data_IF_291933379180
#
_entry.id   IF_291933379180
#
_cell.length_a   1.000
_cell.length_b   1.000
_cell.length_c   1.000
_cell.angle_alpha   90.00
_cell.angle_beta   90.00
_cell.angle_gamma   90.00
#
_symmetry.space_group_name_H-M   'P 1'
#
loop_
_entity.id
_entity.type
_entity.pdbx_description
1 polymer ?
#
# COMPACT_ATOMS: atom_id res chain seq x y z
N UNK A 1 27.68 -17.39 -3.20
CA UNK A 1 26.45 -16.70 -2.64
C UNK A 1 25.23 -17.66 -2.22
N UNK A 2 24.71 -17.38 -1.40
CA UNK A 2 23.80 -17.84 -0.28
C UNK A 2 22.88 -18.34 -1.72
N UNK A 3 22.39 -19.17 -2.35
CA UNK A 3 20.82 -19.15 -2.80
C UNK A 3 19.54 -18.64 -2.20
N UNK A 4 18.92 -17.67 -2.67
CA UNK A 4 17.75 -17.03 -2.21
C UNK A 4 16.24 -17.92 -1.71
N UNK A 5 16.39 -17.83 -0.77
CA UNK A 5 14.55 -19.07 -0.45
C UNK A 5 13.29 -18.82 -1.02
N UNK A 6 13.40 -19.65 -1.94
CA UNK A 6 12.00 -19.82 -3.21
C UNK A 6 10.48 -19.96 -2.29
N UNK A 7 10.10 -20.67 -0.71
CA UNK A 7 9.40 -20.84 -0.45
C UNK A 7 8.15 -22.08 -1.16
N UNK A 8 6.92 -22.66 -0.55
CA UNK A 8 6.47 -23.14 -1.44
C UNK A 8 5.67 -22.06 -2.30
N UNK A 9 4.57 -21.51 -1.61
CA UNK A 9 3.89 -20.98 -2.83
C UNK A 9 4.95 -19.52 -3.61
N UNK A 10 5.44 -19.15 -3.71
CA UNK A 10 6.54 -18.74 -5.08
C UNK A 10 6.97 -19.85 -6.00
N UNK A 11 7.68 -20.64 -5.08
CA UNK A 11 7.59 -22.44 -6.21
C UNK A 11 6.70 -22.50 -7.01
N UNK A 12 5.35 -22.50 -6.73
CA UNK A 12 4.56 -23.16 -7.39
C UNK A 12 3.34 -22.07 -8.60
N UNK A 13 3.88 -21.28 -7.77
CA UNK A 13 3.13 -19.66 -8.65
C UNK A 13 4.93 -19.56 -10.24
N UNK A 14 5.69 -19.86 -9.78
CA UNK A 14 6.80 -19.76 -10.51
C UNK A 14 6.91 -20.87 -11.35
N UNK A 15 6.58 -22.37 -10.88
CA UNK A 15 7.04 -23.69 -11.56
C UNK A 15 5.58 -23.94 -12.72
N UNK A 16 4.66 -23.31 -11.92
CA UNK A 16 3.09 -23.66 -12.60
C UNK A 16 2.61 -22.38 -12.79
N UNK A 17 3.02 -21.81 -13.78
CA UNK A 17 3.02 -20.05 -13.83
C UNK A 17 1.26 -19.68 -14.26
N UNK A 18 1.02 -20.42 -15.31
CA UNK A 18 -0.44 -20.16 -15.94
C UNK A 18 -1.63 -21.33 -15.25
N UNK A 19 -1.38 -22.57 -14.78
CA UNK A 19 -2.37 -23.10 -13.81
C UNK A 19 -2.84 -22.00 -12.70
N UNK A 20 -1.58 -22.17 -11.91
CA UNK A 20 -1.15 -21.15 -10.27
C UNK A 20 -2.62 -19.83 -10.59
N UNK A 21 -2.18 -19.30 -11.82
CA UNK A 21 -3.19 -17.97 -12.11
C UNK A 21 -4.52 -18.31 -12.58
N UNK A 22 -4.64 -19.14 -13.23
CA UNK A 22 -6.03 -19.38 -13.49
C UNK A 22 -6.70 -20.02 -12.88
N UNK A 23 -6.37 -21.08 -11.87
CA UNK A 23 -6.95 -21.41 -10.52
C UNK A 23 -7.53 -20.45 -9.68
N UNK A 24 -6.68 -19.51 -8.93
CA UNK A 24 -6.66 -18.55 -8.09
C UNK A 24 -8.11 -17.58 -8.82
N UNK A 25 -7.48 -17.21 -10.44
CA UNK A 25 -8.50 -15.90 -10.44
C UNK A 25 -9.65 -16.44 -11.06
N UNK A 26 -9.98 -18.13 -11.76
CA UNK A 26 -11.46 -18.68 -11.63
C UNK A 26 -12.44 -18.32 -10.26
N UNK A 27 -11.37 -19.15 -9.39
CA UNK A 27 -12.27 -19.37 -7.92
C UNK A 27 -12.62 -17.89 -7.35
N UNK A 28 -12.47 -16.95 -7.85
CA UNK A 28 -12.26 -15.29 -6.87
C UNK A 28 -13.53 -14.41 -7.94
N UNK A 29 -12.86 -14.76 -9.20
CA UNK A 29 -14.38 -14.96 -10.42
C UNK A 29 -15.65 -15.15 -9.83
N UNK A 30 -15.54 -16.91 -9.89
CA UNK A 30 -16.96 -18.09 -8.85
C UNK A 30 -17.45 -17.31 -7.55
N UNK A 31 -16.36 -16.81 -6.61
CA UNK A 31 -16.97 -16.36 -5.60
C UNK A 31 -17.51 -14.34 -5.66
N UNK A 32 -16.99 -13.84 -6.79
CA UNK A 32 -17.49 -12.75 -6.54
C UNK A 32 -18.77 -12.36 -7.57
N UNK A 33 -19.33 -13.83 -8.30
CA UNK A 33 -20.49 -14.38 -9.29
C UNK A 33 -21.04 -14.75 -8.42
N UNK A 34 -20.65 -15.33 -7.54
CA UNK A 34 -21.85 -16.34 -6.32
C UNK A 34 -22.38 -14.75 -5.56
N UNK A 35 -21.59 -14.22 -4.68
CA UNK A 35 -22.18 -12.93 -4.36
C UNK A 35 -22.61 -12.11 -4.87
N UNK A 36 -22.42 -12.01 -6.07
CA UNK A 36 -23.69 -10.78 -6.84
C UNK A 36 -24.95 -11.39 -7.00
N UNK A 37 -25.05 -12.83 -7.44
CA UNK A 37 -26.10 -13.38 -6.75
C UNK A 37 -27.33 -13.49 -5.90
N UNK A 38 -26.52 -12.85 -4.74
CA UNK A 38 -27.02 -12.93 -3.41
C UNK A 38 -27.67 -11.22 -3.15
N UNK A 39 -27.32 -10.23 -4.04
CA UNK A 39 -27.54 -9.20 -3.95
C UNK A 39 -28.79 -9.00 -5.18
N UNK A 40 -29.77 -7.90 -5.02
CA UNK A 40 -30.68 -7.06 -5.80
C UNK A 40 -29.69 -6.42 -7.14
N UNK A 41 -30.21 -6.24 -7.90
CA UNK A 41 -30.27 -5.89 -9.18
C UNK A 41 -28.67 -4.37 -9.25
N UNK A 42 -29.72 -3.49 -8.50
CA UNK A 42 -28.83 -2.23 -8.14
C UNK A 42 -27.66 -2.35 -7.27
N UNK A 43 -27.56 -3.70 -6.14
CA UNK A 43 -26.61 -3.32 -5.32
C UNK A 43 -25.02 -4.21 -6.03
N UNK A 44 -26.04 -5.44 -6.86
CA UNK A 44 -25.22 -5.85 -7.51
C UNK A 44 -24.01 -5.16 -8.71
N UNK A 45 -24.82 -4.33 -9.60
CA UNK A 45 -24.66 -3.23 -10.35
C UNK A 45 -23.27 -2.01 -9.32
N UNK A 46 -23.36 -2.15 -8.48
CA UNK A 46 -22.49 -1.62 -7.43
C UNK A 46 -20.83 -1.93 -7.63
N UNK A 47 -20.79 -3.52 -7.31
CA UNK A 47 -19.25 -4.46 -7.33
C UNK A 47 -18.73 -3.89 -9.15
N UNK A 48 -19.79 -3.83 -9.95
CA UNK A 48 -19.45 -3.45 -11.64
C UNK A 48 -18.99 -2.44 -11.57
N UNK A 49 -19.39 -1.02 -10.78
CA UNK A 49 -19.01 0.39 -10.81
C UNK A 49 -17.71 0.52 -9.95
N UNK A 50 -17.39 -0.56 -9.12
CA UNK A 50 -16.25 -0.44 -7.80
C UNK A 50 -15.28 -0.83 -9.14
N UNK A 51 -15.40 -2.12 -9.50
CA UNK A 51 -13.87 -2.59 -10.53
C UNK A 51 -13.98 -1.86 -11.45
N UNK A 52 -14.88 -1.73 -12.17
CA UNK A 52 -14.40 -0.04 -13.04
C UNK A 52 -13.75 1.07 -12.74
N UNK A 53 -14.02 1.85 -11.68
CA UNK A 53 -13.94 2.58 -10.26
C UNK A 53 -11.81 2.62 -10.57
N UNK A 54 -12.21 1.05 -10.03
CA UNK A 54 -10.69 0.87 -9.32
C UNK A 54 -9.59 0.66 -10.42
N UNK A 55 -10.27 0.05 -11.62
CA UNK A 55 -9.62 0.33 -12.98
C UNK A 55 -9.18 0.89 -13.55
N UNK A 56 -9.81 2.22 -13.37
CA UNK A 56 -9.54 3.94 -14.13
C UNK A 56 -8.60 4.18 -13.01
N UNK A 57 -8.93 4.40 -11.86
CA UNK A 57 -7.91 5.14 -10.50
C UNK A 57 -6.63 4.60 -9.96
N UNK A 58 -6.55 3.39 -9.82
CA UNK A 58 -5.54 2.59 -9.37
C UNK A 58 -4.68 1.66 -10.54
N UNK A 59 -5.63 0.93 -11.55
CA UNK A 59 -5.09 -0.30 -12.51
C UNK A 59 -4.17 1.01 -13.56
N UNK A 60 -4.87 1.56 -14.04
CA UNK A 60 -4.51 2.22 -15.00
C UNK A 60 -3.33 3.47 -15.38
N UNK A 61 -3.11 4.27 -14.19
CA UNK A 61 -2.31 5.06 -13.40
C UNK A 61 -1.03 4.17 -13.06
N UNK A 62 -1.18 3.39 -12.57
CA UNK A 62 0.11 1.95 -12.58
C UNK A 62 0.45 1.46 -13.86
N UNK A 63 -0.14 1.19 -15.09
CA UNK A 63 0.33 0.78 -15.86
C UNK A 63 1.24 1.61 -17.06
N UNK A 64 -0.08 3.07 -17.13
CA UNK A 64 0.72 4.02 -17.54
C UNK A 64 2.13 4.84 -17.10
N UNK A 65 2.33 4.56 -15.67
CA UNK A 65 3.55 4.91 -15.13
C UNK A 65 4.92 3.33 -15.58
N UNK A 66 3.78 2.18 -15.43
CA UNK A 66 4.43 1.23 -16.12
C UNK A 66 5.47 1.60 -17.82
N UNK A 67 4.18 1.78 -18.56
CA UNK A 67 4.51 1.93 -19.89
C UNK A 67 4.84 3.59 -20.27
N UNK A 68 5.58 4.21 -19.52
CA UNK A 68 6.43 5.15 -19.90
C UNK A 68 7.85 5.03 -20.71
N UNK A 69 7.95 5.96 -21.60
CA UNK A 69 8.95 5.45 -22.90
C UNK A 69 10.60 5.91 -21.83
N UNK A 70 11.26 5.05 -22.59
CA UNK A 70 12.80 6.01 -21.32
C UNK A 70 13.60 6.99 -22.30
N UNK A 71 13.35 7.45 -23.18
CA UNK A 71 13.59 8.58 -24.24
C UNK A 71 12.98 9.79 -23.69
N UNK A 72 14.11 10.69 -23.43
CA UNK A 72 13.57 12.26 -23.19
C UNK A 72 11.71 12.54 -23.68
N UNK A 73 12.36 12.69 -25.39
CA UNK A 73 11.15 13.22 -26.36
C UNK A 73 10.36 12.17 -26.00
N UNK A 74 10.18 11.06 -26.04
CA UNK A 74 9.09 10.23 -25.85
C UNK A 74 8.09 10.31 -24.71
N UNK A 75 8.93 10.72 -23.64
CA UNK A 75 8.23 10.88 -22.45
C UNK A 75 7.50 12.10 -22.36
N UNK A 76 7.99 13.07 -23.11
CA UNK A 76 7.42 14.40 -23.38
C UNK A 76 5.99 14.50 -24.12
N UNK A 77 6.31 13.57 -25.52
CA UNK A 77 5.19 13.39 -25.94
C UNK A 77 3.95 12.43 -25.53
N UNK A 78 4.51 11.94 -24.32
CA UNK A 78 3.64 10.67 -23.63
C UNK A 78 2.90 11.26 -22.65
N UNK A 79 3.77 12.44 -21.64
CA UNK A 79 2.88 13.17 -20.79
C UNK A 79 1.99 14.07 -21.34
N UNK A 80 2.43 14.66 -22.60
CA UNK A 80 1.14 15.71 -23.07
C UNK A 80 0.29 15.13 -23.45
N UNK A 81 0.37 13.55 -24.38
CA UNK A 81 -1.19 13.02 -24.79
C UNK A 81 -2.05 12.17 -23.26
N UNK A 82 -1.30 12.20 -22.65
CA UNK A 82 -2.21 11.68 -21.33
C UNK A 82 -3.12 12.95 -20.97
N UNK A 83 -2.27 14.52 -20.45
CA UNK A 83 -2.58 15.43 -20.65
C UNK A 83 -3.95 16.13 -21.17
N UNK A 84 -3.55 16.08 -22.69
CA UNK A 84 -4.13 16.30 -23.59
C UNK A 84 -5.93 15.31 -23.50
N UNK A 85 -5.60 14.25 -23.13
CA UNK A 85 -6.58 12.87 -23.13
C UNK A 85 -7.51 13.40 -22.00
N UNK A 86 -6.97 13.30 -20.99
CA UNK A 86 -7.93 14.16 -19.39
C UNK A 86 -8.40 15.42 -19.49
N UNK A 87 -7.76 16.18 -19.74
CA UNK A 87 -8.38 17.51 -20.26
C UNK A 87 -9.59 17.18 -21.10
N UNK A 88 -9.37 17.00 -22.04
CA UNK A 88 -10.63 16.30 -22.95
C UNK A 88 -11.85 15.28 -22.06
N UNK A 89 -11.36 14.91 -21.31
CA UNK A 89 -12.66 13.68 -20.39
C UNK A 89 -12.92 15.02 -19.39
N UNK A 90 -12.21 15.34 -18.65
CA UNK A 90 -12.60 16.60 -17.91
C UNK A 90 -13.93 17.94 -18.56
N UNK A 91 -13.10 18.03 -19.41
CA UNK A 91 -13.49 19.06 -20.52
C UNK A 91 -15.41 18.82 -20.62
N UNK A 92 -15.55 17.08 -21.25
CA UNK A 92 -16.91 16.49 -21.54
C UNK A 92 -17.59 16.99 -20.38
N UNK A 93 -17.07 16.40 -19.20
CA UNK A 93 -17.96 15.88 -17.62
C UNK A 93 -18.47 17.51 -17.15
N UNK A 94 -17.45 18.37 -17.55
CA UNK A 94 -17.96 19.78 -17.50
C UNK A 94 -19.31 20.69 -18.19
N UNK A 95 -18.88 20.07 -19.56
CA UNK A 95 -19.44 20.44 -20.74
C UNK A 95 -21.00 19.73 -20.45
N UNK A 96 -21.11 18.72 -19.91
CA UNK A 96 -22.63 18.31 -19.84
C UNK A 96 -23.64 18.75 -18.76
N UNK A 97 -22.20 19.14 -17.62
CA UNK A 97 -23.13 19.60 -16.26
C UNK A 97 -23.53 20.93 -16.83
N UNK A 98 -23.13 21.51 -17.71
CA UNK A 98 -23.43 23.00 -18.64
C UNK A 98 -24.82 22.92 -19.73
N UNK A 99 -24.30 21.89 -20.33
CA UNK A 99 -25.68 21.32 -21.58
C UNK A 99 -25.91 19.82 -21.37
N UNK A 100 -27.70 19.97 -21.08
CA UNK A 100 -28.41 18.63 -20.44
C UNK A 100 -28.80 17.55 -21.89
N UNK A 101 -28.66 18.10 -23.21
CA UNK A 101 -28.78 17.90 -24.14
C UNK A 101 -27.78 16.71 -25.12
N UNK A 102 -26.78 16.50 -24.57
CA UNK A 102 -25.21 15.56 -24.28
C UNK A 102 -25.02 14.53 -24.00
N UNK A 103 -26.31 14.07 -23.61
CA UNK A 103 -26.04 12.47 -22.65
C UNK A 103 -26.46 11.69 -22.94
N UNK A 104 -26.58 11.92 -24.56
CA UNK A 104 -27.03 10.18 -24.67
C UNK A 104 -25.56 9.46 -24.91
N UNK A 105 -24.77 8.60 -24.49
CA UNK A 105 -23.83 7.68 -24.46
C UNK A 105 -22.66 7.63 -23.14
N UNK A 106 -22.69 6.49 -23.15
CA UNK A 106 -21.81 6.33 -21.92
C UNK A 106 -21.33 7.38 -20.57
N UNK A 107 -21.76 7.53 -20.04
CA UNK A 107 -21.29 8.70 -19.00
C UNK A 107 -19.77 8.50 -18.61
N UNK A 108 -19.08 9.68 -19.07
CA UNK A 108 -17.54 9.58 -18.60
C UNK A 108 -17.48 9.80 -17.22
N UNK A 109 -16.44 9.49 -16.82
CA UNK A 109 -16.06 9.26 -15.59
C UNK A 109 -15.88 10.82 -15.19
N UNK A 110 -16.45 10.74 -13.42
CA UNK A 110 -16.62 11.97 -13.06
C UNK A 110 -15.55 12.71 -12.66
N UNK A 111 -14.94 14.21 -12.93
CA UNK A 111 -14.44 15.38 -13.00
C UNK A 111 -12.88 14.75 -11.79
N UNK A 112 -13.76 14.47 -10.50
CA UNK A 112 -13.05 13.97 -9.34
C UNK A 112 -12.39 12.46 -9.97
N UNK A 113 -12.67 11.41 -10.50
CA UNK A 113 -12.44 10.36 -10.36
C UNK A 113 -10.76 10.60 -11.62
N UNK A 114 -11.45 11.26 -12.48
CA UNK A 114 -10.35 11.47 -13.92
C UNK A 114 -9.22 12.76 -12.79
N UNK A 115 -9.56 14.17 -12.19
CA UNK A 115 -8.23 14.23 -11.30
C UNK A 115 -7.82 13.28 -10.40
N UNK A 116 -8.23 12.44 -9.62
CA UNK A 116 -7.46 11.19 -9.07
C UNK A 116 -6.80 10.42 -9.84
N UNK A 117 -6.96 10.14 -10.99
CA UNK A 117 -6.17 9.30 -11.73
C UNK A 117 -5.17 9.92 -12.38
N UNK A 118 -5.08 11.40 -13.29
CA UNK A 118 -3.99 11.85 -13.22
C UNK A 118 -3.24 12.34 -12.06
N UNK A 119 -3.56 13.06 -10.73
CA UNK A 119 -2.98 12.98 -9.88
C UNK A 119 -1.93 12.05 -9.32
N UNK A 120 -2.40 10.49 -9.53
CA UNK A 120 -1.29 9.21 -9.01
C UNK A 120 -0.82 8.92 -10.08
N UNK A 121 -1.14 8.96 -11.69
CA UNK A 121 -0.20 9.30 -12.56
C UNK A 121 0.96 9.95 -12.65
N UNK A 122 0.70 10.99 -12.05
CA UNK A 122 1.68 12.19 -11.86
C UNK A 122 2.68 12.34 -10.76
N UNK A 123 1.89 11.55 -9.35
CA UNK A 123 2.53 10.77 -8.18
C UNK A 123 3.36 9.83 -8.79
N UNK A 124 3.08 8.83 -9.91
CA UNK A 124 4.12 7.67 -10.07
C UNK A 124 5.07 8.31 -10.90
N UNK A 125 4.83 9.14 -11.65
CA UNK A 125 5.52 9.51 -12.44
C UNK A 125 7.30 10.37 -11.93
N UNK A 126 6.69 10.86 -10.97
CA UNK A 126 7.68 11.77 -10.30
C UNK A 126 8.52 10.59 -9.50
N UNK A 127 7.70 9.50 -9.40
CA UNK A 127 9.12 8.20 -8.78
C UNK A 127 9.55 7.42 -9.53
N UNK A 128 9.27 7.47 -11.29
CA UNK A 128 10.11 7.18 -11.70
C UNK A 128 11.37 7.04 -11.43
N UNK A 129 12.22 7.38 -11.33
CA UNK A 129 13.67 7.19 -10.36
C UNK A 129 14.05 6.35 -9.82
N UNK A 130 12.81 5.79 -9.04
CA UNK A 130 12.64 4.97 -7.96
C UNK A 130 11.91 4.09 -8.13
N UNK A 131 11.20 4.24 -9.23
CA UNK A 131 9.84 3.10 -9.18
C UNK A 131 9.77 2.76 -10.36
N UNK A 132 10.28 2.98 -11.57
CA UNK A 132 10.37 2.58 -12.67
C UNK A 132 10.03 1.27 -12.98
N UNK A 133 11.49 0.25 -12.86
CA UNK A 133 11.13 -1.17 -13.04
C UNK A 133 9.97 -1.81 -11.95
N UNK A 134 10.00 -1.28 -10.38
CA UNK A 134 9.06 -1.85 -9.92
C UNK A 134 7.79 -2.13 -10.52
N UNK A 135 7.03 -0.48 -10.82
CA UNK A 135 5.93 -0.49 -11.79
C UNK A 135 5.29 -1.22 -12.91
N UNK A 136 6.61 -1.72 -13.79
CA UNK A 136 6.95 -2.52 -14.95
C UNK A 136 6.92 -3.70 -14.66
N UNK A 137 7.47 -4.34 -13.27
CA UNK A 137 7.26 -5.57 -12.55
C UNK A 137 6.34 -5.83 -12.03
N UNK A 138 5.24 -4.92 -11.60
CA UNK A 138 4.13 -5.05 -10.98
C UNK A 138 2.89 -4.79 -11.64
N UNK A 139 3.01 -4.70 -12.85
CA UNK A 139 1.91 -4.07 -13.35
C UNK A 139 0.62 -5.11 -13.75
N UNK A 140 0.98 -6.29 -13.40
CA UNK A 140 -0.23 -7.14 -12.74
C UNK A 140 -0.81 -7.36 -11.53
N UNK A 141 -0.09 -6.83 -10.75
CA UNK A 141 -0.32 -6.80 -9.09
C UNK A 141 -1.82 -6.07 -9.38
N UNK A 142 -1.84 -5.01 -9.61
CA UNK A 142 -3.40 -3.96 -9.98
C UNK A 142 -4.55 -4.71 -10.54
N UNK A 143 -3.91 -5.46 -11.85
CA UNK A 143 -5.38 -6.11 -11.95
C UNK A 143 -5.96 -7.18 -11.38
N UNK A 144 -4.91 -8.11 -10.94
CA UNK A 144 -5.15 -9.14 -9.75
C UNK A 144 -5.40 -8.91 -8.24
N UNK A 145 -4.81 -7.40 -8.04
CA UNK A 145 -5.93 -7.11 -6.90
C UNK A 145 -7.39 -6.28 -6.71
N UNK A 146 -7.59 -6.38 -7.80
CA UNK A 146 -9.09 -6.07 -8.42
C UNK A 146 -9.60 -6.92 -8.67
N UNK A 147 -9.40 -8.26 -8.92
CA UNK A 147 -10.00 -9.61 -9.08
C UNK A 147 -10.37 -9.98 -7.80
N UNK A 148 -9.41 -9.93 -7.15
CA UNK A 148 -9.70 -10.31 -5.59
C UNK A 148 -10.30 -9.44 -4.83
N UNK A 149 -10.13 -8.13 -4.75
CA UNK A 149 -11.09 -7.49 -4.34
C UNK A 149 -12.69 -7.48 -4.49
N UNK A 150 -12.88 -7.77 -5.90
CA UNK A 150 -13.88 -8.24 -6.88
C UNK A 150 -14.53 -9.54 -5.94
N UNK A 151 -13.91 -10.38 -5.86
CA UNK A 151 -13.88 -11.75 -5.31
C UNK A 151 -14.18 -11.58 -3.66
N UNK A 152 -13.45 -10.77 -2.91
CA UNK A 152 -14.06 -9.97 -1.67
C UNK A 152 -14.80 -9.92 -1.37
N UNK A 153 -15.73 -8.74 -2.38
CA UNK A 153 -17.25 -7.94 -2.49
C UNK A 153 -17.91 -9.50 -2.76
N UNK A 154 -17.43 -9.88 -3.47
CA UNK A 154 -18.10 -11.59 -3.48
C UNK A 154 -18.93 -12.06 -1.89
N UNK A 155 -17.46 -12.28 -0.84
CA UNK A 155 -17.62 -12.94 0.09
C UNK A 155 -18.46 -11.60 1.21
N UNK A 156 -18.03 -10.89 1.11
CA UNK A 156 -19.49 -9.39 1.85
C UNK A 156 -20.73 -9.38 1.41
N UNK A 157 -21.06 -9.67 0.04
CA UNK A 157 -22.44 -9.49 -0.05
C UNK A 157 -22.90 -11.20 0.68
N UNK A 158 -21.99 -11.91 0.41
CA UNK A 158 -22.70 -13.02 1.26
C UNK A 158 -23.03 -13.20 2.58
N UNK A 159 -22.09 -12.21 3.17
CA UNK A 159 -22.44 -11.93 4.74
C UNK A 159 -23.28 -10.94 5.22
N UNK A 160 -23.41 -10.16 4.33
CA UNK A 160 -24.78 -9.61 4.33
C UNK A 160 -24.02 -7.97 4.78
N UNK A 161 -22.27 -7.70 4.36
CA UNK A 161 -22.13 -6.60 5.18
C UNK A 161 -21.75 -5.65 3.49
N UNK A 162 -22.38 -5.48 2.68
CA UNK A 162 -22.02 -5.09 1.37
C UNK A 162 -23.44 -4.13 1.47
N UNK A 163 -21.89 -2.59 0.99
CA UNK A 163 -22.95 -1.26 1.10
C UNK A 163 -22.91 -1.02 2.64
N UNK A 164 -22.18 -1.52 3.88
CA UNK A 164 -21.67 -0.52 4.95
C UNK A 164 -20.47 -0.14 5.19
N UNK A 165 -20.41 0.54 5.96
CA UNK A 165 -18.64 1.12 5.89
C UNK A 165 -17.92 0.34 5.64
N UNK A 166 -18.26 -0.60 6.84
CA UNK A 166 -17.29 -1.78 6.90
C UNK A 166 -16.80 -2.49 6.01
N UNK A 167 -17.87 -3.06 4.93
CA UNK A 167 -17.51 -3.29 3.61
C UNK A 167 -16.47 -2.71 2.72
N UNK A 168 -16.81 -0.97 2.69
CA UNK A 168 -16.25 -0.18 1.80
C UNK A 168 -14.76 -0.29 2.28
N UNK A 169 -14.59 -0.10 3.93
CA UNK A 169 -12.77 -0.26 4.35
C UNK A 169 -12.30 -1.16 3.51
N UNK A 170 -12.63 -2.90 3.87
CA UNK A 170 -12.28 -4.21 3.86
C UNK A 170 -12.23 -3.73 2.25
N UNK A 171 -12.64 -3.32 1.76
CA UNK A 171 -13.06 -3.11 0.15
C UNK A 171 -11.46 -2.79 -0.41
N UNK A 172 -11.19 -1.11 0.23
CA UNK A 172 -9.96 -0.66 -0.17
C UNK A 172 -8.49 -1.00 0.77
N UNK A 173 -9.04 -2.05 1.90
CA UNK A 173 -7.91 -2.42 2.38
C UNK A 173 -7.16 -3.65 1.74
N UNK A 174 -8.14 -4.32 1.03
CA UNK A 174 -8.00 -5.46 0.15
C UNK A 174 -7.11 -5.05 -1.13
N UNK A 175 -7.71 -4.40 -1.81
CA UNK A 175 -7.38 -3.44 -2.91
C UNK A 175 -6.12 -3.00 -2.72
N UNK A 176 -5.60 -2.26 -1.72
CA UNK A 176 -3.91 -1.82 -1.17
C UNK A 176 -3.28 -2.93 -0.61
N UNK A 177 -3.75 -3.68 0.04
CA UNK A 177 -2.89 -5.28 0.25
C UNK A 177 -2.50 -5.81 -0.72
N UNK A 178 -3.28 -6.04 -1.78
CA UNK A 178 -2.70 -6.56 -3.35
C UNK A 178 -1.93 -6.06 -3.80
N UNK A 179 -2.53 -4.67 -3.96
CA UNK A 179 -1.07 -3.50 -4.94
C UNK A 179 0.34 -3.82 -3.99
N UNK A 180 0.19 -3.47 -2.67
CA UNK A 180 1.54 -3.49 -1.79
C UNK A 180 2.39 -5.18 -2.23
N UNK A 181 1.46 -6.40 -2.23
CA UNK A 181 2.16 -7.59 -1.95
C UNK A 181 2.75 -7.52 -3.43
N UNK A 182 2.35 -7.50 -4.60
CA UNK A 182 2.01 -7.28 -5.78
C UNK A 182 3.70 -6.20 -6.03
N UNK A 183 3.51 -5.25 -5.88
CA UNK A 183 4.95 -4.64 -5.79
C UNK A 183 6.21 -5.08 -4.78
N UNK A 184 5.63 -5.46 -3.78
CA UNK A 184 6.47 -6.20 -3.18
C UNK A 184 7.36 -7.46 -3.88
N UNK A 185 6.58 -8.07 -4.52
CA UNK A 185 7.36 -9.20 -5.21
C UNK A 185 8.15 -8.63 -6.46
N UNK A 186 7.39 -7.62 -7.19
CA UNK A 186 8.27 -7.07 -8.45
C UNK A 186 9.39 -6.19 -7.99
N UNK A 187 9.10 -5.44 -6.81
CA UNK A 187 10.62 -4.91 -5.96
C UNK A 187 11.83 -5.58 -5.68
N UNK A 188 11.31 -7.52 -5.09
CA UNK A 188 12.25 -7.76 -4.85
C UNK A 188 12.51 -8.68 -5.51
N UNK A 189 11.74 -9.20 -6.89
CA UNK A 189 12.78 -9.88 -8.07
C UNK A 189 13.39 -9.43 -9.09
N UNK A 190 13.44 -8.07 -9.18
CA UNK A 190 14.66 -7.03 -9.30
C UNK A 190 15.86 -7.38 -8.60
N UNK A 191 15.83 -7.02 -7.58
CA UNK A 191 17.22 -7.29 -6.92
C UNK A 191 17.36 -8.51 -6.72
N UNK A 192 16.75 -9.46 -6.50
CA UNK A 192 17.18 -10.98 -6.82
C UNK A 192 18.13 -11.41 -7.86
N UNK A 193 17.44 -10.97 -9.20
CA UNK A 193 17.78 -10.95 -10.23
C UNK A 193 18.70 -9.92 -11.03
N UNK A 194 19.03 -8.96 -10.08
CA UNK A 194 20.12 -8.11 -10.45
C UNK A 194 21.54 -8.88 -9.75
N UNK A 195 21.26 -9.64 -8.39
CA UNK A 195 21.72 -10.16 -7.87
C UNK A 195 22.58 -11.96 -8.53
N UNK A 196 22.07 -11.66 -9.77
CA UNK A 196 22.44 -13.47 -9.87
C UNK A 196 21.87 -14.19 -10.16
N UNK A 197 20.58 -14.35 -9.65
CA UNK A 197 19.82 -15.60 -9.46
C UNK A 197 18.72 -16.05 -10.65
N UNK A 198 18.99 -16.79 -11.52
CA UNK A 198 17.99 -17.54 -12.51
C UNK A 198 16.09 -17.11 -12.48
N UNK A 199 16.16 -16.65 -13.50
CA UNK A 199 14.72 -15.69 -13.74
C UNK A 199 13.17 -16.53 -12.62
N UNK A 200 13.55 -17.34 -13.18
CA UNK A 200 12.06 -18.36 -12.36
C UNK A 200 12.83 -18.69 -10.85
N UNK A 201 14.20 -18.62 -10.50
CA UNK A 201 14.48 -19.15 -8.97
C UNK A 201 14.37 -17.40 -8.63
N UNK A 202 14.45 -16.48 -9.04
CA UNK A 202 14.59 -14.73 -8.65
C UNK A 202 12.62 -14.71 -8.28
N UNK A 203 11.92 -14.95 -9.54
CA UNK A 203 10.44 -14.96 -9.36
C UNK A 203 9.95 -15.58 -8.01
N UNK A 204 10.30 -16.87 -7.64
CA UNK A 204 9.81 -18.09 -6.54
C UNK A 204 10.50 -17.12 -5.23
N UNK A 205 11.55 -16.27 -5.22
CA UNK A 205 11.92 -16.25 -3.96
C UNK A 205 11.46 -14.68 -3.45
N UNK A 206 11.04 -13.92 -4.51
CA UNK A 206 10.30 -12.91 -4.22
C UNK A 206 8.88 -13.04 -4.08
N UNK A 207 8.46 -14.06 -4.67
CA UNK A 207 7.08 -14.54 -4.16
C UNK A 207 6.88 -14.65 -2.24
N UNK A 208 7.96 -15.71 -1.97
CA UNK A 208 8.36 -16.00 -0.54
C UNK A 208 8.32 -15.13 0.34
N UNK A 209 9.68 -13.64 -0.75
CA UNK A 209 10.05 -12.43 0.58
C UNK A 209 8.21 -11.85 0.72
N UNK A 210 7.70 -11.44 -0.11
CA UNK A 210 6.23 -10.90 0.52
C UNK A 210 5.33 -11.49 1.23
N UNK A 211 5.47 -12.80 2.05
CA UNK A 211 5.10 -13.43 2.58
C UNK A 211 5.01 -12.81 4.18
N UNK A 212 6.04 -12.58 4.24
CA UNK A 212 5.80 -11.72 5.59
C UNK A 212 4.83 -10.07 5.99
N UNK A 213 5.21 -9.96 4.64
CA UNK A 213 4.10 -8.44 4.88
C UNK A 213 2.82 -8.78 4.67
N UNK A 214 2.39 -9.86 3.84
CA UNK A 214 1.00 -10.63 3.95
C UNK A 214 0.79 -10.78 5.30
N UNK A 215 1.26 -11.17 5.72
CA UNK A 215 0.97 -12.13 7.20
C UNK A 215 0.65 -11.20 8.43
N UNK A 216 1.33 -9.89 8.23
CA UNK A 216 1.75 -8.76 8.76
C UNK A 216 0.13 -8.29 8.78
N UNK A 217 0.32 -7.61 7.26
CA UNK A 217 -1.36 -7.41 7.46
C UNK A 217 -2.31 -7.77 7.09
N UNK A 218 -2.73 -9.27 7.05
CA UNK A 218 -3.88 -10.08 7.49
C UNK A 218 -4.23 -9.36 9.23
N UNK A 219 -2.87 -9.51 10.01
CA UNK A 219 -3.30 -9.41 11.13
C UNK A 219 -3.66 -8.18 11.74
N UNK A 220 -3.12 -7.33 11.23
CA UNK A 220 -3.10 -5.56 10.85
C UNK A 220 -5.03 -5.44 10.82
N UNK A 221 -5.54 -5.72 9.60
CA UNK A 221 -6.68 -5.80 9.16
C UNK A 221 -7.74 -6.51 10.43
N UNK A 222 -7.55 -7.69 10.66
CA UNK A 222 -8.33 -8.19 12.18
C UNK A 222 -7.79 -7.49 13.37
N UNK A 223 -6.67 -7.06 13.55
CA UNK A 223 -6.80 -6.04 14.33
C UNK A 223 -7.89 -4.81 14.48
N UNK A 224 -7.95 -4.15 13.59
CA UNK A 224 -8.41 -3.38 13.28
C UNK A 224 -9.90 -3.34 13.20
N UNK A 225 -10.57 -4.23 12.89
CA UNK A 225 -11.99 -4.57 12.59
C UNK A 225 -12.53 -5.40 14.46
N UNK A 226 -11.15 -6.10 14.50
CA UNK A 226 -11.86 -6.16 16.20
C UNK A 226 -11.61 -4.98 17.08
N UNK A 227 -10.74 -4.00 16.97
CA UNK A 227 -10.77 -2.84 17.79
C UNK A 227 -12.35 -1.99 17.05
N UNK A 228 -12.22 -1.73 15.96
CA UNK A 228 -13.66 -1.21 15.61
C UNK A 228 -14.99 -1.66 15.85
N UNK A 229 -15.04 -3.19 16.06
CA UNK A 229 -15.88 -3.94 16.83
C UNK A 229 -16.69 -3.66 18.03
N UNK A 230 -15.38 -4.04 18.47
CA UNK A 230 -15.65 -3.68 19.91
C UNK A 230 -16.02 -2.69 20.57
N UNK A 231 -15.09 -1.64 20.00
CA UNK A 231 -15.70 -0.49 20.45
C UNK A 231 -16.72 0.25 20.41
N UNK A 232 -17.80 -0.42 19.17
CA UNK A 232 -18.60 -0.12 18.18
C UNK A 232 -19.95 -0.87 19.25
N UNK A 233 -19.29 -1.97 19.77
CA UNK A 233 -20.38 -2.99 20.83
C UNK A 233 -20.26 -2.90 21.82
N UNK A 234 -19.96 -2.08 22.71
CA UNK A 234 -19.56 -1.84 24.71
C UNK A 234 -18.48 -3.04 24.97
N UNK A 235 -17.93 -3.56 24.11
CA UNK A 235 -16.92 -4.95 24.63
C UNK A 235 -16.85 -6.34 23.94
N UNK A 236 -18.36 -6.53 23.02
CA UNK A 236 -18.23 -7.45 21.56
C UNK A 236 -17.21 -7.26 20.34
N UNK A 237 -17.04 -8.44 20.01
CA UNK A 237 -16.07 -8.61 18.78
C UNK A 237 -17.10 -8.99 17.61
N UNK A 238 -17.76 -8.62 16.84
CA UNK A 238 -18.71 -8.82 15.60
C UNK A 238 -17.19 -9.49 14.55
N UNK A 239 -17.34 -11.29 15.01
CA UNK A 239 -16.32 -11.81 14.47
C UNK A 239 -16.58 -11.86 12.71
N UNK A 240 -17.76 -11.74 12.23
CA UNK A 240 -18.17 -11.84 11.22
C UNK A 240 -17.42 -10.95 10.01
N UNK A 241 -17.68 -9.63 10.62
CA UNK A 241 -16.55 -8.10 10.30
C UNK A 241 -15.25 -8.54 10.25
N UNK A 242 -14.46 -8.62 11.17
CA UNK A 242 -13.07 -9.25 11.34
C UNK A 242 -13.09 -10.49 9.97
N UNK A 243 -13.47 -11.78 9.88
CA UNK A 243 -13.50 -12.55 9.11
C UNK A 243 -13.65 -12.01 7.32
N UNK A 244 -15.08 -11.31 7.23
CA UNK A 244 -14.69 -10.54 6.13
C UNK A 244 -13.78 -9.57 6.03
N UNK A 245 -13.10 -9.18 6.36
CA UNK A 245 -11.84 -7.92 6.33
C UNK A 245 -10.69 -9.03 6.22
N UNK A 246 -10.78 -9.63 6.65
CA UNK A 246 -9.33 -10.77 6.35
C UNK A 246 -9.63 -11.50 4.95
N UNK A 247 -10.73 -12.07 4.87
CA UNK A 247 -10.95 -12.66 3.48
C UNK A 247 -10.84 -11.93 2.32
N UNK A 248 -11.39 -11.31 2.20
CA UNK A 248 -11.59 -9.73 1.32
C UNK A 248 -9.30 -9.60 1.21
N UNK A 249 -9.11 -8.82 2.27
CA UNK A 249 -7.87 -8.98 2.09
C UNK A 249 -6.70 -10.31 1.60
N UNK A 250 -6.82 -11.19 2.05
CA UNK A 250 -6.42 -12.50 1.81
C UNK A 250 -6.29 -13.06 0.36
N UNK A 251 -7.46 -12.93 0.01
CA UNK A 251 -8.17 -12.94 -1.89
C UNK A 251 -7.18 -11.84 -2.87
N UNK A 252 -7.38 -10.79 -2.11
CA UNK A 252 -6.35 -9.41 -2.94
C UNK A 252 -5.07 -9.97 -3.20
N UNK A 253 -4.49 -10.18 -1.78
CA UNK A 253 -3.24 -10.74 -1.39
C UNK A 253 -2.87 -11.56 -2.26
N UNK A 254 -3.63 -12.87 -2.38
CA UNK A 254 -2.89 -14.20 -3.07
C UNK A 254 -3.26 -14.19 -4.25
N UNK A 255 -4.38 -13.15 -4.50
CA UNK A 255 -4.28 -13.18 -6.80
C UNK A 255 -2.93 -12.23 -7.05
N UNK A 256 -2.58 -11.58 -6.59
CA UNK A 256 -1.45 -10.68 -6.75
C UNK A 256 0.08 -10.82 -6.22
N UNK A 257 0.46 -11.80 -5.19
CA UNK A 257 1.29 -12.58 -5.57
C UNK A 257 1.36 -13.64 -6.20
N UNK A 258 0.13 -14.26 -6.68
CA UNK A 258 0.58 -15.73 -7.59
C UNK A 258 0.57 -14.80 -9.35
N UNK A 259 -0.21 -13.89 -9.27
CA UNK A 259 -0.23 -13.11 -10.66
C UNK A 259 0.87 -12.42 -10.88
N UNK A 260 1.65 -11.77 -10.36
CA UNK A 260 2.81 -11.43 -10.03
C UNK A 260 4.54 -11.90 -10.57
N UNK A 261 4.34 -12.84 -9.89
CA UNK A 261 5.13 -14.05 -9.45
C UNK A 261 5.12 -15.09 -10.69
N UNK A 262 3.95 -15.63 -11.38
CA UNK A 262 3.69 -16.17 -12.11
C UNK A 262 4.05 -15.12 -13.42
N UNK A 263 3.70 -13.88 -13.53
CA UNK A 263 3.88 -13.26 -14.81
C UNK A 263 5.32 -12.94 -14.86
N UNK A 264 6.24 -12.68 -13.98
CA UNK A 264 7.64 -12.76 -14.24
C UNK A 264 8.23 -13.43 -13.95
N UNK A 265 7.99 -14.81 -13.77
CA UNK A 265 8.70 -16.26 -14.49
C UNK A 265 8.52 -16.34 -15.64
N UNK A 266 7.30 -16.50 -16.62
CA UNK A 266 7.30 -16.30 -18.06
C UNK A 266 7.42 -15.14 -18.60
N UNK A 267 7.19 -14.07 -18.12
CA UNK A 267 7.80 -12.56 -19.13
C UNK A 267 9.43 -12.76 -19.74
N UNK A 268 9.70 -12.04 -20.99
CA UNK A 268 10.91 -12.06 -21.58
C UNK A 268 11.56 -10.86 -21.20
N UNK A 269 12.01 -11.19 -19.75
CA UNK A 269 12.84 -9.97 -18.87
C UNK A 269 14.41 -9.96 -19.74
N UNK A 270 14.80 -9.07 -20.22
CA UNK A 270 16.16 -9.55 -20.29
C UNK A 270 17.28 -8.89 -19.14
N UNK A 271 18.60 -8.77 -19.50
CA UNK A 271 19.85 -8.72 -18.53
C UNK A 271 19.57 -6.86 -17.92
N UNK A 272 18.80 -6.12 -19.21
CA UNK A 272 18.47 -4.61 -19.07
C UNK A 272 17.85 -4.31 -17.26
N UNK A 273 17.47 -5.49 -17.12
CA UNK A 273 15.99 -5.08 -15.69
C UNK A 273 17.08 -5.19 -14.65
N UNK A 274 18.50 -5.99 -14.36
CA UNK A 274 19.31 -5.92 -13.68
C UNK A 274 20.10 -4.74 -13.69
N UNK A 275 21.15 -4.80 -15.08
CA UNK A 275 21.52 -2.84 -15.21
C UNK A 275 21.00 -1.58 -14.44
N UNK A 276 19.49 -1.97 -14.70
CA UNK A 276 18.91 -0.37 -14.26
C UNK A 276 18.43 -0.71 -12.92
N UNK A 277 18.49 -2.00 -12.50
CA UNK A 277 18.47 -1.97 -10.47
C UNK A 277 19.48 -1.76 -9.91
N UNK A 278 20.61 -1.99 -10.47
CA UNK A 278 21.66 -1.35 -9.82
C UNK A 278 22.61 -0.17 -10.79
N UNK A 279 21.86 0.51 -11.57
CA UNK A 279 22.01 2.02 -11.45
C UNK A 279 20.95 2.90 -10.42
N UNK A 280 19.86 2.02 -10.60
CA UNK A 280 18.67 2.77 -9.42
C UNK A 280 19.37 2.53 -8.41
N UNK A 281 20.06 1.89 -7.54
CA UNK A 281 20.64 1.66 -6.05
C UNK A 281 22.29 2.84 -6.14
N UNK A 282 22.72 2.70 -7.62
CA UNK A 282 23.70 3.76 -7.36
C UNK A 282 23.46 5.24 -7.15
N UNK A 283 22.43 5.43 -8.27
CA UNK A 283 21.35 7.01 -8.13
C UNK A 283 21.17 7.23 -6.78
N UNK A 284 20.55 6.06 -5.71
CA UNK A 284 19.92 5.83 -4.54
C UNK A 284 20.93 6.77 -3.48
N UNK A 285 21.83 5.88 -3.60
CA UNK A 285 23.19 5.99 -2.76
C UNK A 285 24.15 7.51 -2.94
N UNK A 286 23.87 8.02 -4.28
CA UNK A 286 24.72 9.47 -4.56
C UNK A 286 23.07 10.35 -4.15
N UNK A 287 22.18 10.38 -4.23
CA UNK A 287 21.18 11.24 -3.29
C UNK A 287 20.87 10.81 -2.24
N UNK A 288 21.45 9.87 -1.28
CA UNK A 288 21.25 9.81 0.41
C UNK A 288 22.75 10.48 0.87
N UNK A 289 23.34 10.86 0.41
CA UNK A 289 25.11 11.17 0.72
C UNK A 289 24.47 12.13 1.76
N UNK A 290 23.72 13.46 1.37
CA UNK A 290 23.95 14.43 2.05
C UNK A 290 22.64 14.06 3.50
N UNK A 291 22.06 13.66 3.00
CA UNK A 291 20.63 13.01 4.18
C UNK A 291 21.96 12.23 5.57
N UNK A 292 22.47 11.19 4.66
CA UNK A 292 23.58 10.55 5.32
C UNK A 292 24.25 11.13 5.93
N UNK A 293 25.16 12.54 5.86
CA UNK A 293 26.17 13.45 5.72
C UNK A 293 25.37 14.08 7.83
N UNK A 294 24.00 14.56 7.35
CA UNK A 294 23.37 15.18 8.23
C UNK A 294 22.83 13.87 9.33
N UNK A 295 22.79 12.94 9.30
CA UNK A 295 22.58 11.76 10.27
C UNK A 295 23.57 11.00 10.81
N UNK A 296 24.53 11.89 11.73
CA UNK A 296 25.08 10.78 12.44
C UNK A 296 24.50 10.41 14.13
N UNK A 297 24.66 9.09 14.24
CA UNK A 297 24.26 8.65 15.38
C UNK A 297 23.82 9.27 16.61
N UNK A 298 24.45 10.33 16.82
CA UNK A 298 24.20 11.44 17.49
C UNK A 298 23.29 12.69 16.86
N UNK A 299 23.18 12.77 16.31
CA UNK A 299 21.95 13.92 15.40
C UNK A 299 20.76 12.94 15.83
N UNK A 300 21.07 11.67 15.06
CA UNK A 300 19.49 11.00 14.99
C UNK A 300 19.00 10.74 16.12
N UNK A 301 19.84 10.31 17.09
CA UNK A 301 19.40 9.97 18.52
C UNK A 301 18.66 11.52 18.96
N UNK A 302 19.78 12.60 18.96
CA UNK A 302 18.52 13.64 18.92
C UNK A 302 17.37 14.59 18.50
N UNK A 303 17.51 14.28 17.11
CA UNK A 303 16.20 14.02 16.36
C UNK A 303 15.02 13.45 16.74
N UNK A 304 15.51 12.25 17.29
CA UNK A 304 14.43 11.15 18.04
C UNK A 304 14.28 11.59 18.97
N UNK A 305 15.08 12.48 20.39
CA UNK A 305 14.28 12.84 21.30
C UNK A 305 13.47 14.18 21.41
N UNK A 306 13.88 14.97 20.56
CA UNK A 306 13.11 15.94 19.84
C UNK A 306 12.00 16.00 19.34
N UNK A 307 11.76 14.70 18.19
CA UNK A 307 10.29 14.44 18.16
C UNK A 307 9.63 14.06 19.20
N UNK A 308 10.30 13.46 20.22
CA UNK A 308 9.43 12.57 21.69
C UNK A 308 8.54 13.75 22.47
N UNK A 309 9.78 14.89 22.46
CA UNK A 309 9.14 16.35 23.41
C UNK A 309 8.37 16.94 22.33
N UNK A 310 8.33 16.98 21.41
CA UNK A 310 7.25 17.70 20.79
C UNK A 310 5.90 16.83 20.78
N UNK A 311 6.01 15.21 20.99
CA UNK A 311 5.00 14.44 20.75
C UNK A 311 4.36 14.70 22.10
N UNK A 312 5.11 14.86 23.55
CA UNK A 312 4.73 15.00 24.61
C UNK A 312 3.64 16.34 24.60
N UNK A 313 4.67 17.68 24.14
CA UNK A 313 3.82 18.81 24.36
C UNK A 313 2.70 18.72 23.52
N UNK A 314 2.54 18.30 22.23
CA UNK A 314 1.10 17.92 21.43
C UNK A 314 0.11 17.49 22.38
N UNK A 315 0.73 16.39 23.02
CA UNK A 315 -0.52 15.55 23.79
C UNK A 315 -1.01 16.64 25.19
N UNK A 316 -0.25 16.94 25.50
CA UNK A 316 -0.47 18.42 26.43
C UNK A 316 -1.41 19.59 26.36
N UNK A 317 -0.99 19.91 24.75
CA UNK A 317 -1.81 20.72 24.31
C UNK A 317 -3.18 20.39 23.41
N UNK A 318 -3.03 19.45 22.60
CA UNK A 318 -4.22 18.84 21.90
C UNK A 318 -5.49 17.33 22.52
N UNK A 319 -4.58 17.15 23.50
CA UNK A 319 -4.93 15.97 24.40
C UNK A 319 -4.80 14.58 23.32
N UNK A 320 -5.68 13.26 23.41
CA UNK A 320 -5.94 12.50 22.73
C UNK A 320 -6.96 11.36 22.55
N UNK A 321 -7.85 12.33 21.81
CA UNK A 321 -9.19 11.72 22.16
C UNK A 321 -8.95 10.03 21.40
N UNK A 322 -9.70 9.24 22.68
CA UNK A 322 -9.86 7.56 22.71
C UNK A 322 -8.84 7.07 22.52
N UNK A 323 -8.03 7.60 23.87
CA UNK A 323 -7.00 6.46 24.40
C UNK A 323 -6.33 5.06 24.41
N UNK A 324 -8.10 4.75 24.99
CA UNK A 324 -7.60 3.37 25.40
C UNK A 324 -7.76 2.24 23.90
N UNK A 325 -8.96 3.20 22.69
CA UNK A 325 -8.75 2.59 21.64
C UNK A 325 -7.81 2.35 20.76
N UNK A 326 -7.28 2.97 20.30
CA UNK A 326 -5.78 3.25 19.97
C UNK A 326 -4.82 2.79 20.68
N UNK A 327 -4.29 2.36 21.66
CA UNK A 327 -3.96 1.99 22.76
C UNK A 327 -3.55 1.18 22.73
N UNK A 328 -4.80 0.66 22.41
CA UNK A 328 -5.07 -1.50 22.00
C UNK A 328 -4.73 -1.91 20.49
N UNK A 329 -5.33 -0.93 19.35
CA UNK A 329 -4.68 -0.85 18.44
C UNK A 329 -3.59 -0.76 18.01
N UNK A 330 -2.87 -0.24 18.83
CA UNK A 330 -1.14 0.02 18.86
C UNK A 330 -0.55 -1.56 19.23
N UNK A 331 -1.20 -1.93 20.41
CA UNK A 331 -0.31 -3.30 21.20
C UNK A 331 -0.86 -4.22 20.12
N UNK A 332 -1.91 -4.23 19.35
CA UNK A 332 -2.40 -5.50 18.37
C UNK A 332 -1.62 -5.15 17.47
N UNK A 333 -1.28 -4.10 16.72
CA UNK A 333 0.03 -3.91 16.10
C UNK A 333 1.26 -4.00 16.02
N UNK A 334 2.01 -4.04 17.00
CA UNK A 334 3.20 -4.26 17.62
C UNK A 334 2.89 -5.91 17.71
N UNK A 335 2.37 -6.69 18.48
CA UNK A 335 1.87 -8.08 18.23
C UNK A 335 1.65 -9.13 16.92
N UNK A 336 1.13 -8.33 16.39
CA UNK A 336 0.86 -8.43 14.49
C UNK A 336 2.79 -8.34 13.84
N UNK A 337 3.33 -7.17 13.83
CA UNK A 337 4.48 -7.29 13.71
C UNK A 337 5.71 -7.96 14.69
N UNK A 338 5.28 -8.37 15.89
CA UNK A 338 6.64 -8.99 16.51
C UNK A 338 6.13 -10.72 16.21
N UNK A 339 5.37 -10.94 15.60
CA UNK A 339 4.43 -12.28 14.96
C UNK A 339 5.10 -12.69 13.61
N UNK A 340 4.55 -11.52 12.70
CA UNK A 340 4.86 -11.70 11.16
C UNK A 340 6.09 -11.52 10.96
N UNK A 341 7.12 -10.61 11.73
CA UNK A 341 8.64 -10.24 11.72
C UNK A 341 9.39 -10.78 12.47
N UNK A 342 8.83 -11.81 13.36
CA UNK A 342 10.24 -12.03 14.19
C UNK A 342 10.63 -11.77 14.50
N UNK A 343 10.66 -10.36 15.04
CA UNK A 343 11.79 -8.78 15.33
C UNK A 343 10.82 -8.22 16.75
N UNK A 344 11.07 -7.90 17.65
CA UNK A 344 10.70 -6.92 18.69
C UNK A 344 11.23 -5.31 17.73
N UNK A 345 12.87 -5.29 17.54
CA UNK A 345 13.08 -3.79 17.39
C UNK A 345 12.50 -3.45 15.70
N UNK A 346 11.69 -4.49 14.97
CA UNK A 346 11.07 -3.93 13.75
C UNK A 346 9.71 -3.77 14.18
N UNK A 347 9.18 -4.05 15.09
CA UNK A 347 7.35 -4.29 15.49
C UNK A 347 7.96 -2.78 16.55
N UNK A 348 8.54 -2.86 17.18
CA UNK A 348 8.86 -1.14 18.10
C UNK A 348 8.91 0.26 17.37
N UNK A 349 10.04 0.11 16.22
CA UNK A 349 9.85 0.82 15.06
C UNK A 349 8.64 1.35 14.47
N UNK A 350 7.44 0.48 14.00
CA UNK A 350 6.48 0.13 13.01
C UNK A 350 5.56 0.80 14.09
N UNK A 351 5.58 0.56 15.71
CA UNK A 351 4.47 1.07 16.38
C UNK A 351 4.57 2.27 16.80
N UNK A 352 6.00 2.59 16.97
CA UNK A 352 6.67 3.98 17.40
C UNK A 352 6.20 5.03 16.39
N UNK A 353 6.74 5.32 15.22
CA UNK A 353 6.22 5.42 13.82
C UNK A 353 5.16 5.84 13.93
N UNK A 354 4.05 5.16 13.77
CA UNK A 354 2.58 4.93 13.82
C UNK A 354 2.35 6.03 14.93
N UNK A 355 2.65 5.83 16.46
CA UNK A 355 1.79 6.46 17.75
C UNK A 355 2.27 7.86 17.41
N UNK A 356 3.70 8.04 17.00
CA UNK A 356 4.06 9.49 16.88
C UNK A 356 3.33 9.95 16.14
N UNK A 357 2.88 9.07 14.95
CA UNK A 357 2.15 9.90 13.23
C UNK A 357 1.21 10.51 13.79
N UNK A 358 0.22 9.48 14.53
CA UNK A 358 -1.14 9.89 15.21
C UNK A 358 -1.15 11.01 15.65
N UNK A 359 -0.26 11.19 16.86
CA UNK A 359 -0.51 12.61 17.77
C UNK A 359 0.12 13.64 16.87
N UNK A 360 1.21 13.29 15.81
CA UNK A 360 1.48 15.20 15.02
C UNK A 360 0.44 15.15 13.99
N UNK A 361 -0.33 14.60 13.76
CA UNK A 361 -1.78 14.44 13.15
C UNK A 361 -2.61 15.27 13.60
N UNK A 362 -3.13 14.43 14.95
CA UNK A 362 -4.16 15.02 15.61
C UNK A 362 -3.81 16.59 15.73
N UNK A 363 -2.88 16.55 16.66
CA UNK A 363 -2.10 18.20 16.91
C UNK A 363 -2.57 18.79 15.61
N UNK A 364 -1.83 18.44 14.07
CA UNK A 364 -2.19 19.20 13.19
C UNK A 364 -3.45 19.56 13.12
N UNK A 365 -4.14 18.81 12.88
CA UNK A 365 -6.19 19.35 12.80
C UNK A 365 -6.42 20.29 13.94
N UNK A 366 -5.63 20.11 15.08
CA UNK A 366 -6.08 21.41 16.18
C UNK A 366 -5.31 22.47 16.22
N UNK A 367 -4.29 22.57 15.45
CA UNK A 367 -3.71 23.65 15.49
C UNK A 367 -4.53 24.57 14.00
N UNK A 368 -4.62 24.06 12.48
CA UNK A 368 -5.42 24.44 12.01
C UNK A 368 -6.48 24.52 11.83
N UNK A 369 -7.42 24.55 12.98
CA UNK A 369 -8.78 24.59 13.19
C UNK A 369 -9.53 23.57 12.05
N UNK A 370 -9.36 22.83 12.14
CA UNK A 370 -9.87 21.69 11.31
C UNK A 370 -10.37 20.31 11.65
N UNK A 371 -11.54 20.25 11.85
CA UNK A 371 -12.67 19.36 12.72
C UNK A 371 -11.54 17.76 12.61
N UNK A 372 -11.35 17.09 13.73
CA UNK A 372 -10.99 16.16 14.10
C UNK A 372 -11.66 14.85 13.04
N UNK A 373 -11.05 14.44 12.32
CA UNK A 373 -11.24 12.51 12.04
C UNK A 373 -12.03 11.72 12.86
N UNK A 374 -13.07 10.99 12.62
CA UNK A 374 -14.10 9.85 13.35
C UNK A 374 -13.07 9.00 13.94
N UNK A 375 -13.16 8.68 15.28
CA UNK A 375 -12.24 7.47 15.37
C UNK A 375 -12.12 6.21 14.52
N UNK A 376 -13.15 5.81 13.72
CA UNK A 376 -13.52 4.99 12.58
C UNK A 376 -12.11 5.47 11.66
N UNK A 377 -12.17 6.87 10.99
CA UNK A 377 -11.37 7.25 10.25
C UNK A 377 -10.12 7.16 10.45
N UNK A 378 -9.90 7.56 11.58
CA UNK A 378 -8.05 8.10 12.39
C UNK A 378 -7.83 6.12 12.26
N UNK A 379 -8.66 5.56 12.54
CA UNK A 379 -8.21 3.85 13.04
C UNK A 379 -8.06 3.31 11.40
N UNK A 380 -8.65 3.51 10.36
CA UNK A 380 -8.85 3.27 9.43
C UNK A 380 -7.31 3.80 8.59
N UNK A 381 -7.28 5.12 8.89
CA UNK A 381 -5.96 5.86 8.00
C UNK A 381 -4.33 4.96 9.10
N UNK A 382 -4.86 4.64 10.28
CA UNK A 382 -3.59 4.07 10.49
C UNK A 382 -3.12 2.85 10.34
N UNK A 383 -4.65 1.85 9.94
CA UNK A 383 -4.17 1.07 9.63
C UNK A 383 -4.02 1.03 8.05
N UNK A 384 -4.14 1.82 7.27
CA UNK A 384 -3.41 1.89 5.81
C UNK A 384 -1.80 2.49 6.32
N UNK A 385 -1.69 3.13 7.47
CA UNK A 385 -0.36 4.10 7.55
C UNK A 385 0.68 3.01 8.18
N UNK A 386 -0.05 1.40 8.89
CA UNK A 386 1.19 0.47 9.37
C UNK A 386 1.43 -0.65 8.12
N UNK A 387 0.36 -0.74 7.25
CA UNK A 387 0.68 -1.22 6.04
C UNK A 387 1.55 -0.67 4.94
N UNK A 388 1.48 0.47 5.05
CA UNK A 388 2.81 1.08 4.41
C UNK A 388 4.04 1.53 4.90
N UNK A 389 3.98 1.61 6.00
CA UNK A 389 5.07 1.29 6.78
C UNK A 389 6.40 0.27 7.38
N UNK A 390 5.16 -1.00 6.65
CA UNK A 390 5.71 -2.10 7.20
C UNK A 390 6.44 -2.64 5.68
N UNK A 391 6.26 -1.92 4.89
CA UNK A 391 7.75 -2.14 3.80
C UNK A 391 8.75 -1.68 3.93
N UNK A 392 8.68 -0.44 4.63
CA UNK A 392 10.20 -0.01 4.86
C UNK A 392 10.55 -0.41 6.11
N UNK A 393 9.77 -1.05 7.20
CA UNK A 393 10.68 -1.42 8.61
C UNK A 393 10.94 -3.17 8.11
N UNK A 394 10.19 -3.50 7.28
CA UNK A 394 10.58 -5.06 6.80
C UNK A 394 11.81 -5.07 6.24
N UNK A 395 12.06 -4.12 5.26
CA UNK A 395 13.50 -4.10 4.49
C UNK A 395 14.40 -3.50 5.49
N UNK A 396 13.77 -2.69 6.79
CA UNK A 396 15.33 -2.09 7.50
C UNK A 396 15.66 -3.39 8.34
N UNK A 397 14.60 -4.61 9.03
CA UNK A 397 14.75 -6.02 9.50
C UNK A 397 15.98 -6.51 8.63
N UNK A 398 15.40 -6.57 7.50
CA UNK A 398 16.40 -7.52 6.55
C UNK A 398 17.59 -6.74 6.21
N UNK A 399 17.69 -5.60 6.11
CA UNK A 399 19.21 -4.66 6.08
C UNK A 399 20.23 -5.19 7.37
N UNK A 400 19.39 -5.76 8.27
CA UNK A 400 20.27 -5.80 9.74
C UNK A 400 21.20 -7.06 9.68
N UNK A 401 21.29 -7.86 9.11
CA UNK A 401 22.52 -9.13 8.94
C UNK A 401 23.59 -8.44 8.66
N UNK A 402 24.44 -7.45 8.75
CA UNK A 402 25.84 -6.51 8.47
C UNK A 402 25.94 -6.05 9.22
N UNK A 403 26.74 -6.43 10.48
CA UNK A 403 27.04 -5.91 11.63
C UNK A 403 27.85 -4.31 10.92
N UNK A 404 27.57 -3.70 9.99
CA UNK A 404 28.20 -2.31 9.56
C UNK A 404 26.92 -1.17 10.13
N UNK A 405 27.96 -0.07 10.17
CA UNK A 405 27.71 1.39 10.62
C UNK A 405 25.59 1.73 10.45
N UNK A 406 25.14 2.07 11.15
CA UNK A 406 23.89 2.24 11.21
C UNK A 406 23.10 3.43 10.22
N UNK A 407 24.15 4.14 9.49
CA UNK A 407 23.58 5.02 8.93
C UNK A 407 23.36 3.68 7.29
N UNK A 408 24.19 2.96 6.97
CA UNK A 408 24.64 1.87 6.06
C UNK A 408 23.79 1.13 6.29
N UNK A 409 22.75 0.67 7.24
CA UNK A 409 21.76 -0.41 7.17
C UNK A 409 20.45 0.41 7.21
N UNK A 410 20.65 1.67 7.24
CA UNK A 410 19.39 2.63 6.77
C UNK A 410 19.07 2.92 5.73
N UNK A 411 20.40 3.14 4.88
CA UNK A 411 20.38 3.60 3.95
C UNK A 411 20.16 2.60 2.45
N UNK A 412 20.56 0.94 2.86
CA UNK A 412 20.55 -0.26 1.96
C UNK A 412 18.65 -0.40 2.89
N UNK A 413 18.09 -0.26 3.88
CA UNK A 413 16.72 -0.61 4.19
C UNK A 413 15.70 0.35 3.07
N UNK A 414 16.13 2.05 3.01
CA UNK A 414 15.38 2.66 2.11
C UNK A 414 15.77 2.88 0.87
N UNK A 415 16.59 2.04 0.56
CA UNK A 415 17.33 2.32 -1.02
C UNK A 415 15.95 0.95 -1.45
N UNK A 416 15.84 -0.31 -0.65
CA UNK A 416 15.08 -1.17 -0.92
C UNK A 416 12.83 -1.12 -0.42
N UNK A 417 12.76 -0.16 0.75
CA UNK A 417 11.80 -0.08 1.41
C UNK A 417 11.10 1.06 0.98
N UNK A 418 11.47 2.06 0.75
CA UNK A 418 10.73 3.61 0.38
C UNK A 418 10.17 3.61 -0.63
N UNK A 419 10.86 2.82 -1.86
CA UNK A 419 9.74 2.78 -3.46
C UNK A 419 8.39 2.01 -2.97
N UNK A 420 8.60 1.05 -1.92
CA UNK A 420 7.52 -0.22 -2.00
C UNK A 420 6.48 0.65 -1.15
N UNK A 421 6.48 1.19 0.20
CA UNK A 421 5.70 2.49 0.70
C UNK A 421 5.25 3.45 -0.11
N UNK A 422 6.23 4.14 -0.79
CA UNK A 422 5.33 4.95 -1.89
C UNK A 422 4.31 4.40 -2.78
N UNK A 423 4.45 3.52 -3.54
CA UNK A 423 3.88 2.94 -4.28
C UNK A 423 2.58 2.39 -3.24
N UNK A 424 2.52 2.00 -2.08
CA UNK A 424 1.34 1.51 -1.27
C UNK A 424 0.62 2.54 -0.80
N UNK A 425 1.18 3.71 -0.64
CA UNK A 425 0.58 5.22 -0.32
C UNK A 425 -0.35 5.58 -1.22
N UNK A 426 0.26 5.37 -2.62
CA UNK A 426 -0.35 5.70 -3.68
C UNK A 426 -1.52 5.14 -3.71
N UNK A 427 -1.28 3.76 -3.93
CA UNK A 427 -2.85 2.69 -4.11
C UNK A 427 -3.70 2.78 -3.13
N UNK A 428 -2.96 3.15 -1.78
CA UNK A 428 -3.85 3.15 -0.38
C UNK A 428 -4.81 4.30 -0.60
N UNK A 429 -4.08 5.44 -0.71
CA UNK A 429 -5.33 6.40 -0.88
C UNK A 429 -6.14 6.78 -2.53
N UNK A 430 -5.51 6.00 -3.38
CA UNK A 430 -6.43 5.67 -4.50
C UNK A 430 -7.60 4.46 -4.26
N UNK A 431 -7.31 3.54 -3.79
CA UNK A 431 -8.44 2.58 -3.13
C UNK A 431 -9.52 3.07 -2.48
N UNK A 432 -9.02 4.29 -1.36
CA UNK A 432 -10.13 4.75 -0.13
C UNK A 432 -10.90 5.68 -1.37
N UNK A 433 -10.41 6.21 -2.18
CA UNK A 433 -11.10 7.28 -3.12
C UNK A 433 -12.20 6.33 -4.06
N UNK A 434 -11.60 5.34 -4.36
CA UNK A 434 -12.41 4.36 -5.18
C UNK A 434 -13.84 3.37 -4.48
N UNK A 435 -13.24 3.29 -2.95
CA UNK A 435 -14.48 2.66 -2.38
C UNK A 435 -15.44 3.58 -1.48
N UNK A 436 -14.56 5.00 -1.54
CA UNK A 436 -15.88 5.99 -0.76
C UNK A 436 -17.12 6.65 -1.82
N UNK A 437 -16.09 6.68 -3.26
CA UNK A 437 -17.29 6.40 -4.60
C UNK A 437 -18.25 5.56 -4.53
N UNK A 438 -17.77 4.25 -4.61
CA UNK A 438 -18.60 3.39 -5.03
C UNK A 438 -19.67 2.67 -4.42
N UNK A 439 -19.32 3.08 -2.60
CA UNK A 439 -20.00 2.96 -1.47
C UNK A 439 -20.97 3.76 -0.91
N UNK A 440 -20.45 5.24 -1.43
CA UNK A 440 -20.75 6.31 -0.46
C UNK A 440 -20.52 6.12 0.52
N UNK A 441 -19.35 5.87 0.96
CA UNK A 441 -18.43 6.39 2.37
C UNK A 441 -18.46 7.41 2.73
N UNK A 442 -18.77 8.15 3.36
CA UNK A 442 -19.04 9.76 3.77
C UNK A 442 -17.12 10.04 4.84
N UNK A 443 -16.97 9.07 5.16
CA UNK A 443 -15.34 9.68 5.76
C UNK A 443 -14.40 9.06 5.36
N UNK A 444 -14.52 8.72 3.90
CA UNK A 444 -13.63 8.11 3.10
C UNK A 444 -12.25 9.38 2.91
N UNK A 445 -12.99 10.21 2.84
CA UNK A 445 -12.15 11.45 2.85
C UNK A 445 -11.09 11.95 3.94
N UNK A 446 -11.82 11.80 5.20
CA UNK A 446 -11.35 12.17 6.43
C UNK A 446 -10.03 11.00 6.21
N UNK A 447 -10.42 9.65 6.26
CA UNK A 447 -9.69 8.43 6.83
C UNK A 447 -7.88 8.48 5.28
N UNK A 448 -8.82 8.88 3.80
CA UNK A 448 -7.52 9.29 3.03
C UNK A 448 -6.48 10.19 3.69
N UNK A 449 -7.06 11.60 4.10
CA UNK A 449 -6.54 12.58 4.63
C UNK A 449 -5.53 12.25 5.91
N UNK A 450 -6.18 11.78 6.42
CA UNK A 450 -5.33 11.50 7.82
C UNK A 450 -4.55 10.28 7.66
N UNK A 451 -4.50 9.10 6.55
CA UNK A 451 -3.81 8.37 5.93
C UNK A 451 -2.68 9.04 5.48
N UNK A 452 -2.50 10.08 4.67
CA UNK A 452 -1.44 10.71 3.93
C UNK A 452 -0.49 11.22 4.57
N UNK A 453 -1.36 12.01 5.93
CA UNK A 453 -0.66 12.69 6.79
C UNK A 453 0.19 12.00 7.63
N UNK A 454 -0.64 11.04 8.01
CA UNK A 454 0.33 10.03 9.09
C UNK A 454 1.66 9.63 8.27
N UNK A 455 0.96 9.06 6.80
CA UNK A 455 2.52 8.08 5.78
C UNK A 455 3.43 9.24 5.61
N UNK A 456 3.03 10.43 5.33
CA UNK A 456 4.25 11.72 5.23
C UNK A 456 5.07 11.91 6.60
N UNK A 457 4.65 12.16 8.06
CA UNK A 457 5.29 11.86 8.95
C UNK A 457 6.04 11.31 9.59
N UNK A 458 5.28 9.76 9.10
CA UNK A 458 6.11 8.53 9.40
C UNK A 458 7.31 8.73 8.46
N UNK A 459 7.42 9.03 7.33
CA UNK A 459 8.31 9.17 6.24
C UNK A 459 9.33 9.71 6.81
N UNK A 460 8.91 11.13 6.98
CA UNK A 460 10.12 11.96 7.43
C UNK A 460 10.81 11.37 8.90
N UNK A 461 9.93 11.02 9.90
CA UNK A 461 10.75 10.32 11.13
C UNK A 461 11.74 8.89 10.79
N UNK A 462 11.10 7.82 9.79
CA UNK A 462 11.47 6.90 9.39
C UNK A 462 13.40 6.83 9.53
N UNK A 463 14.34 7.68 8.41
CA UNK A 463 15.28 7.70 8.95
C UNK A 463 15.99 7.78 10.03
N UNK A 464 15.57 9.15 10.82
CA UNK A 464 16.31 9.31 12.00
C UNK A 464 16.12 8.44 13.03
N UNK A 465 14.91 7.78 12.99
CA UNK A 465 14.33 6.52 14.18
C UNK A 465 15.47 4.96 13.72
N UNK A 466 15.76 4.83 12.69
CA UNK A 466 15.79 4.01 11.86
C UNK A 466 17.77 3.85 12.39
N UNK A 467 18.19 5.35 12.13
CA UNK A 467 19.30 5.53 12.40
C UNK A 467 19.67 5.15 13.91
N UNK A 468 18.78 6.25 14.63
CA UNK A 468 19.18 5.83 16.00
C UNK A 468 19.13 4.43 16.77
N UNK A 469 17.85 3.81 16.48
CA UNK A 469 17.68 2.01 16.88
C UNK A 469 18.91 1.67 16.44
N UNK A 470 19.22 1.92 15.26
CA UNK A 470 20.01 0.66 14.35
C UNK A 470 21.43 1.16 15.40
N UNK A 471 22.02 2.12 15.94
CA UNK A 471 23.23 2.65 16.59
C UNK A 471 23.18 2.11 17.90
N UNK A 472 21.90 1.86 18.64
CA UNK A 472 21.94 1.89 20.26
C UNK A 472 21.68 -0.11 19.99
N UNK A 473 21.00 -0.85 19.26
CA UNK A 473 21.10 -2.39 18.93
C UNK A 473 22.50 -2.83 18.52
N UNK A 474 23.60 -2.15 17.84
CA UNK A 474 24.79 -2.46 17.93
C UNK A 474 25.57 -2.38 18.89
N UNK A 475 25.43 -1.94 19.79
CA UNK A 475 26.26 -1.86 21.32
C UNK A 475 26.06 -2.94 22.32
N UNK A 476 24.75 -3.86 22.18
CA UNK A 476 24.36 -5.10 22.47
C UNK A 476 24.21 -6.39 21.72
#
# INVERSE_FOLDING_TARGET
MREPPAGIVGNVAANRPILSVCVILAGLIALGVAGARQLSAPAAALIGSYAATALYVVALPMALAALQPRRRFGRFCFYLIISIFAAVLIAVDVGRLALPAFAASLAPPPVTLTVSALGLFGFFSVLAPLGFNVARHSVAAAFAAIIGAVGGAGYLAIEELWGAEQGAIAIALALTLGVGVGVSVGADFAKFFAAGAPKRKAAAAAGHSAVAIMAFSLLVVAAFFGVQTFDANFGAVDWRVVWAGITAAAAAMTASLVAVTASLAVAPISEQAAVDENYRRGWFAVNWRPIRQALPPTTASAASAIAVIVVVIALFEAGFAAPIALALFFVLVWLSAVTAFVSVRTATLIVVLLAVSAVLADFGYTILGVAEPSLSERLTGLTFGAIALAHMTVSWRNAGEVWRNARDVTENALSDGLRRFLFVVGAGAASIFASAQSFAWPGGAGAAAYFLTTALIGLVLAPVMMTAMSARFARY
#
